data_IF_356138989687
#
_entry.id   IF_356138989687
#
_cell.length_a   1.000
_cell.length_b   1.000
_cell.length_c   1.000
_cell.angle_alpha   90.00
_cell.angle_beta   90.00
_cell.angle_gamma   90.00
#
_symmetry.space_group_name_H-M   'P 1'
#
loop_
_entity.id
_entity.type
_entity.pdbx_description
1 polymer ?
#
# COMPACT_ATOMS: atom_id res chain seq x y z
N UNK A 1 -35.31 -51.84 -15.28
CA UNK A 1 -34.22 -51.70 -16.20
C UNK A 1 -34.03 -50.03 -16.16
N UNK A 2 -32.92 -49.66 -15.48
CA UNK A 2 -33.00 -48.20 -15.63
C UNK A 2 -32.65 -47.72 -16.87
N UNK A 3 -33.39 -46.62 -16.99
CA UNK A 3 -33.17 -46.22 -18.78
C UNK A 3 -32.20 -44.76 -18.67
N UNK A 4 -31.26 -45.17 -18.50
CA UNK A 4 -29.98 -43.63 -18.54
C UNK A 4 -30.25 -42.92 -19.87
N UNK A 5 -30.72 -41.46 -19.12
CA UNK A 5 -30.73 -40.36 -19.88
C UNK A 5 -29.38 -39.96 -20.28
N UNK A 6 -29.09 -39.79 -21.16
CA UNK A 6 -27.68 -39.14 -22.09
C UNK A 6 -28.12 -38.09 -22.65
N UNK A 7 -27.29 -37.04 -22.66
CA UNK A 7 -27.40 -35.70 -22.53
C UNK A 7 -26.35 -34.97 -23.22
N UNK A 8 -25.59 -34.26 -24.55
CA UNK A 8 -24.69 -33.21 -24.71
C UNK A 8 -24.23 -32.31 -23.90
N UNK A 9 -22.98 -32.46 -23.08
CA UNK A 9 -22.57 -31.57 -22.53
C UNK A 9 -22.43 -30.03 -23.41
N UNK A 10 -23.30 -29.04 -22.86
CA UNK A 10 -23.33 -27.83 -23.50
C UNK A 10 -21.89 -27.23 -23.91
N UNK A 11 -20.63 -27.46 -23.45
CA UNK A 11 -19.32 -26.73 -23.73
C UNK A 11 -18.66 -27.61 -24.79
N UNK A 12 -18.70 -28.80 -24.33
CA UNK A 12 -17.88 -29.75 -25.08
C UNK A 12 -18.23 -30.53 -26.12
N UNK A 13 -19.37 -31.10 -26.46
CA UNK A 13 -20.47 -31.86 -26.65
C UNK A 13 -20.46 -33.23 -26.46
N UNK A 14 -19.70 -33.49 -25.56
CA UNK A 14 -19.56 -35.06 -25.14
C UNK A 14 -20.72 -35.41 -24.32
N UNK A 15 -21.20 -36.88 -24.83
CA UNK A 15 -22.03 -37.61 -23.75
C UNK A 15 -21.82 -37.64 -22.95
N UNK A 16 -22.80 -37.29 -21.41
CA UNK A 16 -22.68 -37.84 -20.82
C UNK A 16 -23.96 -38.32 -19.78
N UNK A 17 -23.82 -38.76 -18.65
CA UNK A 17 -25.60 -38.90 -18.03
C UNK A 17 -26.21 -37.91 -17.54
N UNK A 18 -27.74 -37.68 -17.98
CA UNK A 18 -28.07 -36.03 -17.24
C UNK A 18 -27.66 -36.14 -15.86
N UNK A 19 -27.64 -36.69 -14.71
CA UNK A 19 -27.15 -36.50 -13.21
C UNK A 19 -25.69 -36.14 -13.27
N UNK A 20 -24.69 -36.16 -14.30
CA UNK A 20 -23.24 -35.75 -14.34
C UNK A 20 -23.33 -34.49 -15.10
N UNK A 21 -24.32 -33.81 -15.23
CA UNK A 21 -24.41 -32.29 -15.85
C UNK A 21 -24.70 -31.32 -14.94
N UNK A 22 -24.30 -30.11 -14.17
CA UNK A 22 -24.38 -29.07 -13.60
C UNK A 22 -25.22 -27.94 -14.87
N UNK A 23 -26.25 -27.55 -15.27
CA UNK A 23 -26.31 -26.22 -16.07
C UNK A 23 -26.07 -26.98 -17.21
N UNK A 24 -26.14 -27.88 -17.79
CA UNK A 24 -26.24 -28.59 -18.99
C UNK A 24 -24.46 -28.49 -19.33
N UNK A 25 -23.62 -28.43 -18.15
CA UNK A 25 -22.11 -28.68 -18.34
C UNK A 25 -21.56 -29.83 -17.94
N UNK A 26 -20.68 -30.46 -18.71
CA UNK A 26 -20.29 -31.92 -17.84
C UNK A 26 -19.39 -30.96 -16.68
N UNK A 27 -19.15 -32.34 -15.58
CA UNK A 27 -18.19 -31.67 -14.54
C UNK A 27 -16.69 -31.00 -15.11
N UNK A 28 -15.94 -32.02 -16.05
CA UNK A 28 -15.03 -31.34 -16.50
C UNK A 28 -14.85 -30.05 -17.09
N UNK A 29 -15.69 -29.71 -17.85
CA UNK A 29 -16.11 -28.34 -18.45
C UNK A 29 -15.99 -27.32 -17.64
N UNK A 30 -16.66 -27.98 -15.90
CA UNK A 30 -17.23 -26.45 -14.75
C UNK A 30 -15.70 -26.56 -14.27
N UNK A 31 -15.19 -27.44 -14.32
CA UNK A 31 -13.83 -27.62 -13.46
C UNK A 31 -12.84 -26.84 -14.34
N UNK A 32 -12.62 -26.95 -15.54
CA UNK A 32 -11.86 -26.26 -16.52
C UNK A 32 -12.58 -24.56 -16.49
N UNK A 33 -13.78 -24.33 -16.10
CA UNK A 33 -14.20 -23.22 -16.10
C UNK A 33 -13.45 -22.21 -14.78
N UNK A 34 -13.51 -23.06 -13.36
CA UNK A 34 -12.90 -22.57 -12.42
C UNK A 34 -11.79 -22.46 -12.26
N UNK A 35 -11.23 -23.34 -12.72
CA UNK A 35 -9.50 -22.92 -13.25
C UNK A 35 -9.34 -21.75 -13.89
N UNK A 36 -10.20 -21.19 -15.00
CA UNK A 36 -9.85 -20.24 -15.74
C UNK A 36 -9.74 -19.25 -14.67
N UNK A 37 -11.18 -18.96 -14.70
CA UNK A 37 -11.51 -17.82 -13.86
C UNK A 37 -10.66 -17.57 -12.27
N UNK A 38 -10.18 -18.63 -11.60
CA UNK A 38 -9.62 -18.22 -10.38
C UNK A 38 -7.79 -18.17 -10.83
N UNK A 39 -7.12 -18.65 -12.08
CA UNK A 39 -6.00 -17.92 -12.29
C UNK A 39 -6.53 -15.93 -13.00
N UNK A 40 -7.49 -15.98 -13.70
CA UNK A 40 -7.86 -14.66 -14.04
C UNK A 40 -7.90 -13.71 -12.66
N UNK A 41 -8.73 -14.26 -11.67
CA UNK A 41 -8.47 -13.57 -10.61
C UNK A 41 -6.92 -13.37 -10.00
N UNK A 42 -6.32 -14.46 -10.07
CA UNK A 42 -4.92 -14.17 -9.48
C UNK A 42 -4.07 -13.17 -10.46
N UNK A 43 -4.10 -13.01 -11.28
CA UNK A 43 -3.22 -12.44 -12.45
C UNK A 43 -3.64 -11.11 -12.29
N UNK A 44 -4.47 -10.42 -12.46
CA UNK A 44 -5.97 -9.24 -11.71
C UNK A 44 -4.87 -8.97 -10.52
N UNK A 45 -5.17 -9.35 -9.47
CA UNK A 45 -4.67 -9.07 -8.19
C UNK A 45 -3.01 -8.98 -8.11
N UNK A 46 -2.20 -9.55 -8.66
CA UNK A 46 -1.14 -9.62 -8.86
C UNK A 46 -0.65 -8.33 -10.03
N UNK A 47 -1.60 -7.77 -10.31
CA UNK A 47 -1.20 -6.33 -11.30
C UNK A 47 -1.55 -5.26 -10.79
N UNK A 48 -2.72 -5.79 -9.72
CA UNK A 48 -2.65 -4.28 -9.08
C UNK A 48 -2.07 -4.14 -7.69
N UNK A 49 -1.68 -5.34 -7.47
CA UNK A 49 -0.35 -5.65 -6.71
C UNK A 49 1.12 -4.27 -6.52
N UNK A 50 1.51 -4.65 -7.74
CA UNK A 50 2.39 -3.79 -8.74
C UNK A 50 1.96 -2.69 -8.99
N UNK A 51 0.70 -2.14 -9.48
CA UNK A 51 0.52 -0.65 -9.79
C UNK A 51 0.05 0.09 -8.17
N UNK A 52 -0.47 -0.56 -7.10
CA UNK A 52 -0.60 0.15 -5.93
C UNK A 52 0.89 1.29 -5.57
N UNK A 53 2.16 0.42 -5.71
CA UNK A 53 3.25 1.16 -4.82
C UNK A 53 3.97 2.14 -5.95
N UNK A 54 3.47 2.21 -7.36
CA UNK A 54 3.63 3.30 -8.13
C UNK A 54 2.43 3.81 -7.82
N UNK A 55 1.06 3.73 -7.89
CA UNK A 55 0.24 5.23 -7.25
C UNK A 55 0.77 5.81 -6.26
N UNK A 56 1.18 4.69 -4.63
CA UNK A 56 1.05 5.47 -3.82
C UNK A 56 2.87 6.70 -4.05
N UNK A 57 3.51 6.14 -4.62
CA UNK A 57 5.01 7.36 -4.64
C UNK A 57 4.18 8.41 -5.52
N UNK A 58 3.65 8.69 -6.68
CA UNK A 58 3.23 9.72 -7.44
C UNK A 58 2.62 10.49 -6.72
N UNK A 59 1.93 10.22 -5.07
CA UNK A 59 1.53 11.37 -4.45
C UNK A 59 2.26 12.41 -4.55
N UNK A 60 1.70 13.59 -4.25
CA UNK A 60 3.09 15.20 -4.40
C UNK A 60 2.80 15.07 -2.57
N UNK A 61 3.58 15.20 -2.18
CA UNK A 61 4.08 16.12 -0.68
C UNK A 61 4.02 17.86 -0.65
N UNK A 62 3.37 18.00 0.24
CA UNK A 62 4.43 19.90 0.12
C UNK A 62 4.00 20.47 1.59
N UNK A 63 5.05 21.02 1.98
CA UNK A 63 4.87 21.50 3.02
C UNK A 63 4.29 22.67 3.19
N UNK A 64 3.74 23.59 2.11
CA UNK A 64 3.15 25.05 2.04
C UNK A 64 2.11 24.44 2.25
N UNK A 65 1.73 25.56 3.39
CA UNK A 65 0.27 25.92 3.56
C UNK A 65 -0.96 26.77 2.83
N UNK A 66 -0.61 27.24 1.67
CA UNK A 66 -1.13 28.37 0.40
C UNK A 66 -0.79 27.54 -0.83
N UNK A 67 -0.80 26.38 -1.19
CA UNK A 67 -0.27 25.60 -2.11
C UNK A 67 -0.54 26.76 -3.44
N UNK A 68 0.22 26.96 -4.54
CA UNK A 68 -0.42 27.62 -5.44
C UNK A 68 -0.47 26.60 -6.48
N UNK A 69 -1.56 25.52 -6.13
CA UNK A 69 -2.29 24.65 -6.82
C UNK A 69 -3.26 24.50 -6.83
N UNK A 70 -4.18 23.93 -8.25
CA UNK A 70 -5.10 24.31 -8.19
C UNK A 70 -6.47 22.83 -7.34
N UNK A 71 -6.38 22.49 -6.24
CA UNK A 71 -7.52 22.48 -5.38
C UNK A 71 -8.47 22.00 -5.42
N UNK A 72 -9.01 21.03 -6.17
CA UNK A 72 -10.17 20.78 -6.47
C UNK A 72 -11.41 20.19 -5.06
N UNK A 73 -10.70 19.46 -4.53
CA UNK A 73 -11.27 18.58 -3.27
C UNK A 73 -10.21 18.55 -1.77
N UNK A 74 -10.82 19.01 -0.98
CA UNK A 74 -10.14 18.84 0.68
C UNK A 74 -10.79 17.79 1.46
N UNK A 75 -10.09 16.24 1.33
CA UNK A 75 -10.97 15.02 2.13
C UNK A 75 -10.84 15.07 3.32
N UNK A 76 -9.65 15.23 3.70
CA UNK A 76 -9.53 15.19 5.53
C UNK A 76 -7.78 14.99 5.44
N UNK A 77 -7.95 15.31 7.17
CA UNK A 77 -6.08 15.32 8.00
C UNK A 77 -5.68 13.91 8.07
N UNK A 78 -5.08 13.71 7.20
CA UNK A 78 -4.12 12.46 7.07
C UNK A 78 -2.87 11.93 8.41
N UNK A 79 -2.65 11.02 8.86
CA UNK A 79 -0.98 10.84 9.85
C UNK A 79 -0.35 9.56 9.73
N UNK A 80 0.68 9.74 9.46
CA UNK A 80 1.23 8.31 9.77
C UNK A 80 2.44 8.81 10.72
N UNK A 81 3.08 7.49 11.47
CA UNK A 81 3.78 7.58 12.61
C UNK A 81 4.86 6.64 12.01
N UNK A 82 6.51 7.15 12.59
CA UNK A 82 7.24 5.38 13.00
C UNK A 82 7.80 5.97 14.08
N UNK A 83 7.83 4.47 15.16
CA UNK A 83 8.47 4.77 16.26
C UNK A 83 9.93 3.96 16.38
N UNK A 84 10.62 4.47 17.11
CA UNK A 84 11.45 3.49 17.16
C UNK A 84 12.68 3.75 18.36
N UNK A 85 13.09 2.84 19.06
CA UNK A 85 13.57 2.59 19.93
C UNK A 85 15.12 2.67 20.31
N UNK A 86 15.20 3.98 21.41
CA UNK A 86 16.50 3.99 21.96
C UNK A 86 17.37 2.96 21.78
N UNK A 87 17.24 1.82 22.40
CA UNK A 87 18.31 0.63 22.15
C UNK A 87 19.12 1.05 20.74
N UNK A 88 18.35 0.83 19.91
CA UNK A 88 19.04 0.58 18.29
C UNK A 88 20.26 2.05 18.73
N UNK A 89 19.83 3.41 19.38
CA UNK A 89 20.95 4.43 19.11
C UNK A 89 21.37 4.12 20.28
N UNK A 90 21.37 3.40 21.49
CA UNK A 90 22.66 2.70 22.72
C UNK A 90 23.90 2.46 22.12
N UNK A 91 23.52 1.16 21.05
CA UNK A 91 24.08 0.35 20.27
C UNK A 91 25.09 1.18 19.10
N UNK A 92 24.53 2.14 18.83
CA UNK A 92 25.32 2.89 17.93
C UNK A 92 26.27 3.86 18.11
N UNK A 93 25.98 4.68 19.82
CA UNK A 93 26.76 4.98 20.67
C UNK A 93 27.68 4.63 21.35
N UNK A 94 27.47 2.97 21.42
CA UNK A 94 28.53 2.10 22.24
C UNK A 94 29.22 2.26 21.42
N UNK A 95 29.40 1.98 19.90
CA UNK A 95 30.78 2.02 18.82
C UNK A 95 31.51 3.11 18.56
N UNK A 96 31.19 4.31 18.89
CA UNK A 96 31.45 5.89 18.93
C UNK A 96 31.73 6.30 20.12
N UNK A 97 32.58 5.56 21.64
CA UNK A 97 33.01 6.45 22.45
C UNK A 97 34.52 6.69 21.88
N UNK A 98 35.20 6.84 20.89
CA UNK A 98 36.50 7.14 21.24
C UNK A 98 36.41 7.87 20.05
N UNK A 99 35.83 8.92 19.18
CA UNK A 99 35.83 9.51 17.86
C UNK A 99 35.38 11.13 18.53
N UNK A 100 36.11 11.61 19.16
CA UNK A 100 35.71 13.13 19.42
C UNK A 100 35.06 13.65 18.31
N UNK A 101 33.97 14.33 18.71
CA UNK A 101 33.05 15.79 17.98
C UNK A 101 32.81 15.38 16.52
N UNK A 102 32.90 14.21 15.90
CA UNK A 102 32.11 13.34 14.97
C UNK A 102 30.71 13.28 15.15
N UNK A 103 30.00 14.09 13.92
CA UNK A 103 28.19 13.37 13.64
C UNK A 103 28.27 12.09 13.24
N UNK A 104 27.29 11.11 13.80
CA UNK A 104 27.22 10.03 14.25
C UNK A 104 26.55 9.84 12.75
N UNK A 105 27.34 9.17 11.69
CA UNK A 105 26.65 9.10 10.41
C UNK A 105 25.97 7.88 10.32
N UNK A 106 25.53 6.67 11.40
CA UNK A 106 24.41 5.94 11.47
C UNK A 106 23.43 6.48 12.12
N UNK A 107 23.37 7.91 13.38
CA UNK A 107 22.29 8.27 13.38
C UNK A 107 21.55 9.11 12.39
N UNK A 108 21.92 9.64 11.61
CA UNK A 108 21.84 10.19 10.88
C UNK A 108 21.08 9.68 9.53
N UNK A 109 21.63 8.59 9.35
CA UNK A 109 21.27 7.46 8.20
C UNK A 109 19.70 6.78 8.55
N UNK A 110 19.54 6.40 10.11
CA UNK A 110 18.47 5.88 10.65
C UNK A 110 17.91 6.87 10.59
N UNK A 111 17.32 8.29 11.22
CA UNK A 111 16.82 9.57 11.07
C UNK A 111 16.42 9.73 9.76
N UNK A 112 17.37 9.66 8.50
CA UNK A 112 17.12 9.71 7.22
C UNK A 112 15.56 8.07 6.32
N UNK A 113 15.94 7.18 6.58
CA UNK A 113 15.30 6.35 6.84
C UNK A 113 13.89 6.23 7.37
N UNK A 114 13.88 6.70 8.82
CA UNK A 114 12.98 6.56 9.22
C UNK A 114 11.73 8.11 9.29
N UNK A 115 12.12 9.11 7.94
CA UNK A 115 11.85 10.15 7.67
C UNK A 115 10.99 9.26 6.64
N UNK A 116 11.61 8.63 5.59
CA UNK A 116 11.32 8.01 4.13
C UNK A 116 9.97 7.33 4.51
N UNK A 117 10.22 6.11 5.51
CA UNK A 117 9.45 5.70 5.93
C UNK A 117 7.92 6.12 6.34
N UNK A 118 7.72 7.21 7.01
CA UNK A 118 6.60 8.06 7.74
C UNK A 118 5.97 8.60 6.86
N UNK A 119 6.91 9.46 5.66
CA UNK A 119 6.47 10.27 4.30
C UNK A 119 5.83 8.99 3.67
N UNK A 120 6.63 7.86 3.63
CA UNK A 120 6.00 6.81 2.45
C UNK A 120 3.98 6.31 3.11
N UNK A 121 4.34 6.16 4.24
CA UNK A 121 2.92 5.41 4.93
C UNK A 121 2.06 6.94 5.03
N UNK A 122 2.38 7.96 4.93
CA UNK A 122 1.32 9.24 5.46
C UNK A 122 1.33 9.54 3.44
N UNK A 123 1.77 8.99 2.33
CA UNK A 123 1.37 8.71 1.18
C UNK A 123 0.30 7.76 0.66
N UNK A 124 0.66 6.41 1.68
CA UNK A 124 -0.37 5.20 1.66
C UNK A 124 -1.71 5.72 2.54
N UNK A 125 -1.73 6.44 3.38
CA UNK A 125 -2.58 7.00 4.26
C UNK A 125 -3.69 7.70 2.91
N UNK A 126 -2.28 8.64 2.58
CA UNK A 126 -3.74 9.83 1.36
C UNK A 126 -4.10 8.99 0.22
N UNK A 127 -3.58 7.90 -0.60
CA UNK A 127 -3.76 7.33 -1.29
C UNK A 127 -5.38 6.13 -1.05
N UNK A 128 -5.33 5.98 -0.17
CA UNK A 128 -6.69 5.22 1.03
C UNK A 128 -8.10 6.18 0.99
N UNK A 129 -7.62 7.23 0.90
CA UNK A 129 -8.32 8.37 0.98
C UNK A 129 -9.13 8.73 -0.49
N UNK A 130 -8.68 8.31 -1.26
CA UNK A 130 -8.30 8.97 -2.61
C UNK A 130 -8.06 9.98 -3.05
N UNK A 131 -6.87 10.78 -2.33
CA UNK A 131 -6.54 11.90 -2.66
C UNK A 131 -5.22 11.49 -3.78
N UNK A 132 -4.69 12.50 -4.84
CA UNK A 132 -3.35 12.75 -5.26
C UNK A 132 -2.11 13.71 -4.41
N UNK A 133 -2.72 14.38 -3.87
CA UNK A 133 -1.58 14.98 -2.69
C UNK A 133 -2.00 15.55 -1.14
N UNK A 134 -0.58 16.19 -0.78
CA UNK A 134 -1.06 16.35 0.33
C UNK A 134 0.01 17.77 0.85
N UNK A 135 -1.38 18.23 1.45
CA UNK A 135 -0.57 19.80 1.30
C UNK A 135 -0.23 20.00 2.76
N UNK A 136 0.31 21.16 3.17
CA UNK A 136 0.92 21.39 4.33
C UNK A 136 1.17 20.77 5.65
N UNK A 137 2.24 19.48 4.82
CA UNK A 137 2.69 18.45 5.78
C UNK A 137 3.82 19.08 6.91
N UNK A 138 3.42 18.65 7.55
CA UNK A 138 4.34 18.76 9.00
C UNK A 138 5.34 17.90 9.81
N UNK A 139 6.24 16.92 10.49
CA UNK A 139 7.19 16.76 10.83
C UNK A 139 7.19 16.46 11.90
N UNK A 140 6.94 16.22 13.09
CA UNK A 140 6.96 16.04 14.47
C UNK A 140 7.79 14.94 15.17
N UNK A 141 8.68 15.03 16.23
CA UNK A 141 9.91 14.25 16.53
C UNK A 141 9.29 14.39 18.42
N UNK A 142 8.49 13.29 18.38
CA UNK A 142 7.96 12.85 20.19
C UNK A 142 8.80 12.07 20.70
N UNK A 143 9.66 12.72 21.59
CA UNK A 143 10.18 11.45 23.19
C UNK A 143 9.08 10.97 23.66
N UNK A 144 9.10 9.72 23.86
CA UNK A 144 8.59 8.88 25.12
C UNK A 144 9.54 8.34 25.70
N UNK A 145 9.65 9.24 27.14
CA UNK A 145 10.72 9.10 27.96
C UNK A 145 10.15 7.89 28.96
N UNK A 146 8.79 8.06 29.05
CA UNK A 146 8.39 7.04 30.32
C UNK A 146 8.59 5.51 29.77
N UNK A 147 8.54 5.17 28.38
CA UNK A 147 8.82 3.96 27.84
C UNK A 147 9.44 3.20 27.15
N UNK A 148 10.71 3.57 28.23
CA UNK A 148 12.33 2.55 28.03
C UNK A 148 12.48 4.15 26.77
N UNK A 149 12.62 5.12 26.96
CA UNK A 149 13.50 5.98 25.72
C UNK A 149 13.20 5.57 24.21
N UNK A 150 11.97 5.63 23.70
CA UNK A 150 11.50 5.86 22.14
C UNK A 150 11.48 6.96 21.65
N UNK A 151 11.76 7.21 20.53
CA UNK A 151 11.67 8.83 19.41
C UNK A 151 10.29 7.81 18.61
N UNK A 152 9.25 8.94 18.65
CA UNK A 152 8.65 8.82 17.58
C UNK A 152 8.36 9.97 16.71
N UNK A 153 8.07 9.34 15.51
CA UNK A 153 7.98 10.59 14.18
C UNK A 153 6.69 10.45 13.74
N UNK A 154 6.48 11.91 13.20
CA UNK A 154 4.70 11.74 13.27
C UNK A 154 4.74 12.63 12.45
N UNK A 155 4.32 12.28 10.53
CA UNK A 155 3.88 13.57 9.69
C UNK A 155 2.56 13.56 10.02
N UNK A 156 2.13 14.56 9.42
CA UNK A 156 0.94 15.14 9.21
C UNK A 156 0.38 16.01 8.55
N UNK A 157 -0.61 16.15 7.58
CA UNK A 157 -0.70 16.88 6.54
C UNK A 157 -2.61 16.67 5.95
N UNK A 158 -2.89 17.57 4.89
CA UNK A 158 -4.47 17.41 4.62
C UNK A 158 -3.98 17.15 3.25
N UNK A 159 -5.11 16.22 3.35
CA UNK A 159 -5.31 15.25 2.00
C UNK A 159 -5.88 15.70 0.95
N UNK A 160 -5.85 16.24 0.26
CA UNK A 160 -6.21 16.65 -1.08
C UNK A 160 -6.22 16.33 -2.30
N UNK A 161 -7.26 16.60 -3.47
CA UNK A 161 -7.44 16.33 -4.82
C UNK A 161 -6.84 17.67 -5.62
N UNK A 162 -5.60 17.71 -6.29
CA UNK A 162 -5.24 18.76 -7.39
C UNK A 162 -5.98 18.08 -8.76
N UNK A 163 -5.74 18.78 -9.65
CA UNK A 163 -5.85 18.75 -10.86
C UNK A 163 -4.63 18.81 -11.75
N UNK A 164 -3.69 17.79 -12.24
CA UNK A 164 -3.17 17.43 -13.19
C UNK A 164 -2.95 18.48 -13.68
N UNK A 165 -1.94 19.72 -13.94
CA UNK A 165 -1.29 20.39 -15.07
C UNK A 165 -1.04 19.50 -15.45
N UNK A 166 -1.62 19.17 -16.61
CA UNK A 166 -0.80 18.51 -18.06
C UNK A 166 0.00 19.67 -18.29
N UNK A 167 1.75 19.08 -18.56
CA UNK A 167 2.65 20.36 -18.40
C UNK A 167 2.58 20.68 -20.09
N UNK A 168 2.87 22.19 -19.59
CA UNK A 168 3.20 22.79 -21.21
C UNK A 168 4.70 22.07 -21.69
#
# INVERSE_FOLDING_TARGET
KKVDFIAACKICGTEVRVWETIGGACEACLQKQKRQTNSDQRTIKDLEGQERPVKIEAIMLTTETAPNLNITKRIEIVTAECAFGMNMFKDLFAGVRDIVGGRSKAVQDTMRDSRKTVLYELKKEAYEVGANAVVGVDLDYVELSNAGSMVMLVASGTAVVIEETNGA
#
